data_IF_984228041621
#
_entry.id   IF_984228041621
#
_cell.length_a   1.000
_cell.length_b   1.000
_cell.length_c   1.000
_cell.angle_alpha   90.00
_cell.angle_beta   90.00
_cell.angle_gamma   90.00
#
_symmetry.space_group_name_H-M   'P 1'
#
loop_
_entity.id
_entity.type
_entity.pdbx_description
1 polymer ?
2 polymer ?
3 water ?
#
# COMPACT_ATOMS: atom_id res chain seq x y z
N UNK A 13 18.72 0.44 12.51
CA UNK A 13 17.99 0.34 11.22
C UNK A 13 16.52 -0.03 11.43
N UNK A 14 15.66 0.50 10.58
CA UNK A 14 14.24 0.17 10.59
C UNK A 14 14.03 -1.31 10.24
N UNK A 15 12.90 -1.90 10.69
CA UNK A 15 12.61 -3.30 10.35
C UNK A 15 12.55 -3.52 8.84
N UNK A 16 13.06 -4.66 8.39
CA UNK A 16 13.07 -5.04 6.99
C UNK A 16 12.28 -6.33 6.79
N UNK A 17 11.37 -6.31 5.82
CA UNK A 17 10.66 -7.50 5.38
C UNK A 17 11.08 -7.78 3.93
N UNK A 18 11.42 -9.03 3.63
CA UNK A 18 11.87 -9.44 2.28
C UNK A 18 10.76 -10.16 1.52
N UNK A 19 10.66 -9.89 0.23
CA UNK A 19 9.80 -10.63 -0.68
C UNK A 19 10.47 -10.71 -2.03
N UNK A 20 10.32 -11.85 -2.68
CA UNK A 20 10.74 -12.01 -4.07
C UNK A 20 9.62 -12.49 -4.96
N UNK A 21 9.56 -11.94 -6.17
CA UNK A 21 8.61 -12.38 -7.17
C UNK A 21 9.07 -13.68 -7.80
N UNK A 22 10.38 -13.97 -7.66
CA UNK A 22 10.94 -15.20 -8.22
C UNK A 22 10.34 -16.41 -7.55
N UNK A 23 9.60 -17.21 -8.31
CA UNK A 23 8.96 -18.41 -7.78
C UNK A 23 7.88 -18.12 -6.74
N UNK A 24 7.31 -16.93 -6.76
CA UNK A 24 6.31 -16.56 -5.77
C UNK A 24 5.12 -17.49 -5.82
N UNK A 25 4.56 -17.77 -4.65
CA UNK A 25 3.36 -18.57 -4.52
C UNK A 25 2.35 -17.83 -3.67
N UNK A 26 1.13 -18.35 -3.62
CA UNK A 26 0.12 -17.80 -2.73
C UNK A 26 0.66 -17.74 -1.30
N UNK A 27 1.26 -18.83 -0.85
CA UNK A 27 1.79 -18.87 0.51
C UNK A 27 2.91 -17.88 0.75
N UNK A 28 3.86 -17.76 -0.18
CA UNK A 28 4.98 -16.85 0.08
C UNK A 28 4.50 -15.40 0.09
N UNK A 29 3.54 -15.08 -0.78
CA UNK A 29 2.97 -13.73 -0.80
C UNK A 29 2.15 -13.47 0.47
N UNK A 30 1.37 -14.46 0.89
CA UNK A 30 0.61 -14.35 2.13
C UNK A 30 1.52 -14.12 3.35
N UNK A 31 2.61 -14.88 3.42
CA UNK A 31 3.56 -14.74 4.52
C UNK A 31 4.13 -13.33 4.54
N UNK A 32 4.44 -12.82 3.35
CA UNK A 32 4.96 -11.47 3.20
C UNK A 32 3.97 -10.41 3.72
N UNK A 33 2.74 -10.45 3.22
CA UNK A 33 1.75 -9.45 3.62
C UNK A 33 1.46 -9.52 5.13
N UNK A 34 1.39 -10.73 5.67
CA UNK A 34 1.20 -10.89 7.12
C UNK A 34 2.37 -10.30 7.92
N UNK A 35 3.60 -10.50 7.43
CA UNK A 35 4.77 -9.92 8.08
C UNK A 35 4.76 -8.39 8.02
N UNK A 36 4.36 -7.82 6.89
CA UNK A 36 4.25 -6.38 6.76
C UNK A 36 3.23 -5.83 7.77
N UNK A 37 2.06 -6.44 7.84
CA UNK A 37 1.05 -5.99 8.80
C UNK A 37 1.60 -6.05 10.23
N UNK A 38 2.34 -7.11 10.54
CA UNK A 38 2.91 -7.28 11.87
C UNK A 38 3.92 -6.21 12.27
N UNK A 39 4.63 -5.68 11.29
CA UNK A 39 5.55 -4.58 11.55
C UNK A 39 4.91 -3.20 11.48
N UNK A 40 3.76 -3.07 10.83
CA UNK A 40 3.08 -1.79 10.76
C UNK A 40 2.33 -1.45 12.04
N UNK A 41 1.73 -2.46 12.67
CA UNK A 41 0.92 -2.32 13.89
C UNK A 41 1.54 -3.01 15.08
N UNK A 42 1.16 -2.55 16.26
CA UNK A 42 1.73 -3.06 17.49
C UNK A 42 0.82 -4.02 18.25
N UNK A 43 -0.47 -4.02 17.93
CA UNK A 43 -1.47 -4.76 18.71
C UNK A 43 -2.13 -3.93 19.80
N UNK A 44 -1.65 -2.71 20.02
CA UNK A 44 -2.16 -1.83 21.08
C UNK A 44 -3.59 -1.37 20.83
N UNK A 45 -3.95 -1.22 19.55
CA UNK A 45 -5.15 -0.52 19.15
C UNK A 45 -5.89 -1.36 18.14
N UNK A 46 -6.96 -2.00 18.60
CA UNK A 46 -7.79 -2.85 17.75
C UNK A 46 -9.23 -2.51 18.07
N UNK A 47 -9.98 -2.15 17.02
CA UNK A 47 -11.36 -1.71 17.14
C UNK A 47 -12.29 -2.51 16.26
N UNK A 48 -13.29 -3.13 16.88
CA UNK A 48 -14.16 -4.05 16.17
C UNK A 48 -13.37 -5.11 15.40
N UNK A 49 -12.32 -5.61 16.06
CA UNK A 49 -11.44 -6.65 15.54
C UNK A 49 -10.48 -6.16 14.46
N UNK A 50 -10.50 -4.86 14.14
CA UNK A 50 -9.65 -4.30 13.08
C UNK A 50 -8.51 -3.46 13.67
N UNK A 51 -7.25 -3.86 13.41
CA UNK A 51 -6.12 -3.08 13.90
C UNK A 51 -6.06 -1.67 13.35
N UNK A 52 -5.62 -0.75 14.19
CA UNK A 52 -5.40 0.66 13.84
C UNK A 52 -3.90 0.92 13.85
N UNK A 53 -3.42 1.63 12.83
CA UNK A 53 -2.03 2.03 12.74
C UNK A 53 -1.67 3.05 13.82
N UNK A 54 -0.38 3.15 14.16
CA UNK A 54 0.04 4.12 15.17
C UNK A 54 -0.37 5.55 14.80
N UNK A 55 -0.77 6.29 15.82
CA UNK A 55 -1.03 7.71 15.70
C UNK A 55 0.27 8.46 15.36
N UNK A 56 0.22 9.27 14.32
CA UNK A 56 1.39 10.05 13.94
C UNK A 56 1.82 11.04 15.03
N UNK A 57 0.86 11.54 15.81
CA UNK A 57 1.13 12.54 16.83
C UNK A 57 1.97 11.93 17.94
N UNK A 58 3.18 12.47 18.11
CA UNK A 58 4.10 12.01 19.13
C UNK A 58 4.87 10.74 18.80
N UNK A 59 4.74 10.23 17.57
CA UNK A 59 5.38 8.98 17.20
C UNK A 59 6.89 9.21 17.02
N UNK A 60 7.73 8.53 17.82
CA UNK A 60 9.17 8.73 17.69
C UNK A 60 9.69 8.33 16.31
N UNK A 61 10.68 9.08 15.83
CA UNK A 61 11.20 8.88 14.47
C UNK A 61 11.76 7.46 14.29
N UNK A 62 12.32 6.88 15.35
CA UNK A 62 12.86 5.53 15.25
C UNK A 62 11.81 4.44 15.05
N UNK A 63 10.53 4.79 15.16
CA UNK A 63 9.42 3.86 14.99
C UNK A 63 8.53 4.24 13.80
N UNK A 64 9.02 5.14 12.95
CA UNK A 64 8.16 5.75 11.95
C UNK A 64 8.04 4.97 10.64
N UNK A 65 9.05 4.18 10.29
CA UNK A 65 9.11 3.52 8.99
C UNK A 65 9.41 2.04 9.09
N UNK A 66 9.00 1.31 8.05
CA UNK A 66 9.49 -0.03 7.82
C UNK A 66 10.01 -0.12 6.39
N UNK A 67 10.82 -1.15 6.13
CA UNK A 67 11.44 -1.34 4.83
C UNK A 67 11.00 -2.66 4.23
N UNK A 68 10.68 -2.62 2.94
CA UNK A 68 10.29 -3.81 2.21
C UNK A 68 11.34 -4.01 1.11
N UNK A 69 12.13 -5.07 1.22
CA UNK A 69 13.17 -5.35 0.23
C UNK A 69 12.61 -6.32 -0.79
N UNK A 70 12.45 -5.83 -2.03
CA UNK A 70 11.86 -6.59 -3.11
C UNK A 70 12.93 -7.08 -4.05
N UNK A 71 12.90 -8.38 -4.36
CA UNK A 71 13.82 -8.97 -5.33
C UNK A 71 13.00 -9.60 -6.44
N UNK A 72 13.63 -9.82 -7.58
CA UNK A 72 12.94 -10.48 -8.68
C UNK A 72 13.79 -11.56 -9.35
N UNK A 73 13.19 -12.23 -10.33
CA UNK A 73 13.87 -13.33 -11.01
C UNK A 73 15.11 -12.84 -11.78
N UNK A 74 15.10 -11.59 -12.21
CA UNK A 74 16.25 -10.96 -12.85
C UNK A 74 17.41 -10.66 -11.89
N UNK A 75 17.28 -11.04 -10.60
CA UNK A 75 18.32 -10.85 -9.61
C UNK A 75 18.59 -9.37 -9.32
N UNK A 76 17.54 -8.57 -9.41
CA UNK A 76 17.59 -7.16 -9.05
C UNK A 76 16.83 -6.99 -7.76
N UNK A 77 17.24 -6.01 -6.96
CA UNK A 77 16.61 -5.69 -5.70
C UNK A 77 16.39 -4.18 -5.55
N UNK A 78 15.25 -3.82 -4.98
CA UNK A 78 15.00 -2.45 -4.55
C UNK A 78 14.41 -2.53 -3.16
N UNK A 79 14.53 -1.44 -2.39
CA UNK A 79 13.96 -1.40 -1.04
C UNK A 79 12.99 -0.24 -0.96
N UNK A 80 11.72 -0.55 -0.72
CA UNK A 80 10.72 0.49 -0.48
C UNK A 80 10.67 0.84 0.98
N UNK A 81 10.42 2.12 1.26
CA UNK A 81 10.15 2.57 2.63
C UNK A 81 8.66 2.83 2.78
N UNK A 82 8.04 2.28 3.82
CA UNK A 82 6.62 2.51 4.12
C UNK A 82 6.50 3.31 5.43
N UNK A 83 5.59 4.27 5.45
CA UNK A 83 5.21 5.02 6.65
C UNK A 83 4.26 4.15 7.47
N UNK A 84 4.60 3.90 8.73
CA UNK A 84 3.74 3.06 9.57
C UNK A 84 2.39 3.69 9.87
N UNK A 85 2.29 5.01 9.76
CA UNK A 85 1.05 5.70 10.10
C UNK A 85 -0.02 5.56 9.03
N UNK A 86 0.37 5.24 7.79
CA UNK A 86 -0.63 5.00 6.74
C UNK A 86 -0.38 3.81 5.80
N UNK A 87 0.70 3.06 6.06
CA UNK A 87 1.11 1.89 5.28
C UNK A 87 1.54 2.19 3.86
N UNK A 88 1.73 3.48 3.54
CA UNK A 88 1.98 3.89 2.17
C UNK A 88 3.47 4.06 1.89
N UNK A 89 3.82 3.88 0.62
CA UNK A 89 5.20 4.00 0.17
C UNK A 89 5.60 5.47 0.15
N UNK A 90 6.74 5.79 0.75
CA UNK A 90 7.25 7.17 0.75
C UNK A 90 8.48 7.37 -0.15
N UNK A 91 9.11 6.27 -0.55
CA UNK A 91 10.34 6.35 -1.35
C UNK A 91 10.95 4.98 -1.52
N UNK A 92 12.08 4.94 -2.23
CA UNK A 92 12.78 3.69 -2.42
C UNK A 92 14.25 3.93 -2.64
N UNK A 93 15.01 2.85 -2.41
CA UNK A 93 16.43 2.83 -2.69
C UNK A 93 16.74 1.74 -3.70
N UNK A 94 17.62 2.06 -4.65
CA UNK A 94 18.22 1.06 -5.51
C UNK A 94 19.70 1.37 -5.61
N UNK A 95 20.55 0.49 -5.08
CA UNK A 95 22.00 0.70 -5.09
C UNK A 95 22.38 2.01 -4.42
N UNK A 96 23.09 2.86 -5.16
CA UNK A 96 23.60 4.13 -4.62
C UNK A 96 22.70 5.34 -4.82
N UNK A 97 21.41 5.11 -5.11
CA UNK A 97 20.44 6.19 -5.28
C UNK A 97 19.16 5.90 -4.52
N UNK A 98 18.57 6.95 -3.95
CA UNK A 98 17.28 6.85 -3.29
C UNK A 98 16.40 7.99 -3.76
N UNK A 99 15.11 7.70 -3.88
CA UNK A 99 14.11 8.62 -4.41
C UNK A 99 12.95 8.66 -3.46
N UNK A 100 12.49 9.88 -3.16
CA UNK A 100 11.36 10.09 -2.26
C UNK A 100 10.28 10.89 -2.94
N UNK A 101 9.03 10.51 -2.69
CA UNK A 101 7.89 11.33 -3.12
C UNK A 101 7.94 12.69 -2.43
N UNK A 102 7.39 13.68 -3.12
CA UNK A 102 7.33 15.03 -2.58
C UNK A 102 6.56 15.00 -1.25
N UNK A 103 7.17 15.48 -0.18
CA UNK A 103 6.49 15.46 1.13
C UNK A 103 5.37 16.46 1.25
N UNK A 104 4.36 16.11 2.06
CA UNK A 104 3.19 16.94 2.26
C UNK A 104 3.44 18.10 3.17
N UNK A 105 4.38 17.95 4.09
CA UNK A 105 4.63 19.00 5.08
C UNK A 105 6.04 18.92 5.58
N UNK A 106 6.41 19.89 6.38
CA UNK A 106 7.79 19.98 6.86
C UNK A 106 8.17 18.82 7.80
N UNK A 107 7.22 18.36 8.61
CA UNK A 107 7.51 17.26 9.52
C UNK A 107 7.85 15.99 8.72
N UNK A 108 7.09 15.73 7.67
CA UNK A 108 7.35 14.57 6.81
C UNK A 108 8.64 14.73 6.04
N UNK A 109 8.93 15.94 5.57
CA UNK A 109 10.20 16.22 4.91
C UNK A 109 11.38 15.93 5.86
N UNK A 110 11.25 16.29 7.13
CA UNK A 110 12.31 16.01 8.09
C UNK A 110 12.40 14.50 8.34
N UNK A 111 11.24 13.87 8.46
CA UNK A 111 11.20 12.45 8.78
C UNK A 111 11.97 11.60 7.75
N UNK A 112 11.79 11.90 6.47
CA UNK A 112 12.41 11.08 5.42
C UNK A 112 13.93 11.26 5.33
N UNK A 113 14.47 12.31 5.97
CA UNK A 113 15.94 12.44 6.09
C UNK A 113 16.55 11.30 6.92
N UNK A 114 15.73 10.60 7.69
CA UNK A 114 16.18 9.46 8.48
C UNK A 114 16.18 8.13 7.74
N UNK A 115 15.79 8.16 6.46
CA UNK A 115 15.79 6.97 5.64
C UNK A 115 17.01 6.88 4.72
N UNK A 116 17.54 5.68 4.56
CA UNK A 116 18.61 5.41 3.63
C UNK A 116 19.73 6.41 3.80
N UNK A 117 20.15 6.61 5.03
CA UNK A 117 21.08 7.68 5.34
C UNK A 117 22.44 7.56 4.73
N UNK A 118 22.89 6.37 4.38
CA UNK A 118 24.20 6.27 3.76
C UNK A 118 24.20 6.28 2.24
N UNK A 119 23.04 6.42 1.63
CA UNK A 119 22.98 6.42 0.20
C UNK A 119 23.75 7.59 -0.37
N UNK A 120 24.46 7.35 -1.45
CA UNK A 120 25.30 8.38 -2.05
C UNK A 120 24.50 9.49 -2.68
N UNK A 121 23.44 9.14 -3.39
CA UNK A 121 22.63 10.12 -4.10
C UNK A 121 21.17 10.11 -3.64
N UNK A 122 20.69 11.24 -3.14
CA UNK A 122 19.33 11.35 -2.64
C UNK A 122 18.59 12.32 -3.47
N UNK A 123 17.40 11.93 -3.89
CA UNK A 123 16.55 12.78 -4.66
C UNK A 123 15.13 12.78 -4.12
N UNK A 124 14.49 13.93 -4.18
CA UNK A 124 13.07 14.01 -3.88
C UNK A 124 12.36 14.44 -5.16
N UNK A 125 11.39 13.64 -5.58
CA UNK A 125 10.54 13.99 -6.74
C UNK A 125 9.73 15.24 -6.43
N UNK A 126 9.36 15.97 -7.48
CA UNK A 126 8.49 17.14 -7.34
C UNK A 126 7.02 16.75 -7.25
N UNK A 127 6.72 15.46 -7.44
CA UNK A 127 5.36 14.95 -7.41
C UNK A 127 5.18 14.04 -6.20
N UNK A 128 3.95 13.97 -5.71
CA UNK A 128 3.58 13.06 -4.64
C UNK A 128 3.22 11.68 -5.19
N UNK A 129 3.01 10.75 -4.26
CA UNK A 129 2.70 9.36 -4.59
C UNK A 129 1.22 9.02 -4.64
N UNK A 130 0.35 10.02 -4.58
CA UNK A 130 -1.09 9.76 -4.70
C UNK A 130 -1.47 9.26 -6.10
N UNK A 131 -2.50 8.42 -6.19
CA UNK A 131 -2.85 7.81 -7.47
C UNK A 131 -3.19 8.81 -8.56
N UNK A 132 -3.93 9.87 -8.21
CA UNK A 132 -4.34 10.84 -9.20
C UNK A 132 -3.12 11.36 -9.97
N UNK A 133 -2.06 11.66 -9.23
CA UNK A 133 -0.86 12.23 -9.80
C UNK A 133 -0.06 11.18 -10.56
N UNK A 134 0.11 10.01 -9.97
CA UNK A 134 0.84 8.92 -10.62
C UNK A 134 0.15 8.48 -11.92
N UNK A 135 -1.18 8.44 -11.94
CA UNK A 135 -1.92 8.07 -13.15
C UNK A 135 -1.70 9.08 -14.27
N UNK A 136 -1.72 10.37 -13.91
CA UNK A 136 -1.39 11.43 -14.87
C UNK A 136 -0.02 11.20 -15.50
N UNK A 137 0.98 10.90 -14.67
CA UNK A 137 2.32 10.69 -15.17
C UNK A 137 2.46 9.40 -15.94
N UNK A 138 1.70 8.40 -15.56
CA UNK A 138 1.79 7.13 -16.23
C UNK A 138 1.07 7.13 -17.55
N UNK A 139 0.14 8.04 -17.70
CA UNK A 139 -0.67 8.08 -18.87
C UNK A 139 -1.72 7.00 -18.87
N UNK A 140 -2.02 6.42 -17.72
CA UNK A 140 -3.02 5.39 -17.61
C UNK A 140 -3.67 5.39 -16.25
N UNK A 141 -4.93 5.03 -16.21
CA UNK A 141 -5.64 4.91 -14.97
C UNK A 141 -5.42 3.52 -14.38
N UNK A 142 -5.65 3.40 -13.09
CA UNK A 142 -5.53 2.12 -12.43
C UNK A 142 -6.33 1.04 -13.13
N UNK A 143 -7.49 1.37 -13.68
CA UNK A 143 -8.33 0.36 -14.33
C UNK A 143 -7.68 -0.25 -15.58
N UNK A 144 -6.62 0.38 -16.08
CA UNK A 144 -5.90 -0.11 -17.25
C UNK A 144 -4.43 -0.50 -17.00
N UNK A 145 -4.06 -0.68 -15.73
CA UNK A 145 -2.71 -1.11 -15.35
C UNK A 145 -2.82 -2.49 -14.71
N UNK A 146 -2.21 -3.47 -15.35
CA UNK A 146 -2.33 -4.84 -14.88
C UNK A 146 -1.54 -5.06 -13.60
N UNK A 147 -2.07 -5.90 -12.72
CA UNK A 147 -1.44 -6.30 -11.47
C UNK A 147 -1.22 -7.79 -11.48
N UNK A 148 -0.23 -8.23 -10.73
CA UNK A 148 0.08 -9.62 -10.63
C UNK A 148 1.56 -9.80 -10.42
N UNK A 149 2.03 -11.04 -10.40
CA UNK A 149 3.43 -11.29 -10.17
C UNK A 149 4.31 -10.80 -11.32
N UNK A 150 3.88 -10.95 -12.56
CA UNK A 150 4.66 -10.46 -13.68
C UNK A 150 4.77 -8.95 -13.64
N UNK A 151 3.59 -8.28 -13.47
CA UNK A 151 3.71 -6.83 -13.30
C UNK A 151 4.65 -6.38 -12.19
N UNK A 152 4.67 -7.09 -11.07
CA UNK A 152 5.53 -6.71 -9.97
C UNK A 152 6.98 -6.96 -10.31
N UNK A 153 7.25 -8.10 -10.94
CA UNK A 153 8.60 -8.42 -11.40
C UNK A 153 9.10 -7.29 -12.30
N UNK A 154 8.28 -6.85 -13.22
CA UNK A 154 8.65 -5.79 -14.15
C UNK A 154 8.84 -4.46 -13.46
N UNK A 155 8.02 -4.20 -12.47
CA UNK A 155 8.11 -2.98 -11.72
C UNK A 155 9.40 -2.88 -10.95
N UNK A 156 9.85 -3.97 -10.39
CA UNK A 156 11.07 -3.96 -9.63
C UNK A 156 12.24 -3.60 -10.57
N UNK A 157 12.25 -4.19 -11.75
CA UNK A 157 13.30 -3.89 -12.72
C UNK A 157 13.26 -2.43 -13.12
N UNK A 158 12.08 -1.90 -13.37
CA UNK A 158 11.97 -0.53 -13.78
C UNK A 158 12.48 0.42 -12.72
N UNK A 159 12.16 0.13 -11.47
CA UNK A 159 12.60 0.98 -10.40
C UNK A 159 14.10 0.89 -10.29
N UNK A 160 14.63 -0.32 -10.46
CA UNK A 160 16.07 -0.53 -10.37
C UNK A 160 16.83 0.28 -11.43
N UNK A 161 16.30 0.34 -12.65
CA UNK A 161 17.03 0.99 -13.76
C UNK A 161 16.76 2.48 -13.92
N UNK A 162 15.97 3.07 -13.03
CA UNK A 162 15.60 4.51 -13.19
C UNK A 162 16.78 5.48 -13.17
N UNK A 163 17.70 5.25 -12.25
CA UNK A 163 18.82 6.13 -12.09
C UNK A 163 19.77 6.17 -13.25
N UNK A 164 19.78 5.14 -14.08
CA UNK A 164 20.69 5.09 -15.19
C UNK A 164 20.08 5.44 -16.53
N UNK A 165 18.84 5.86 -16.52
CA UNK A 165 18.22 6.32 -17.72
C UNK A 165 17.41 5.30 -18.46
N UNK A 166 17.38 4.07 -17.95
CA UNK A 166 16.68 3.00 -18.56
C UNK A 166 15.19 3.07 -18.47
N UNK A 167 14.65 3.82 -17.52
CA UNK A 167 13.23 3.84 -17.31
C UNK A 167 12.62 5.20 -17.57
N UNK A 168 11.64 5.29 -18.46
CA UNK A 168 11.01 6.56 -18.73
C UNK A 168 10.06 6.89 -17.58
N UNK A 169 9.78 8.17 -17.37
CA UNK A 169 8.89 8.52 -16.27
C UNK A 169 7.54 7.84 -16.29
N UNK A 170 6.84 7.75 -17.43
CA UNK A 170 5.55 7.07 -17.37
C UNK A 170 5.65 5.62 -16.87
N UNK A 171 6.73 4.94 -17.23
CA UNK A 171 6.96 3.57 -16.77
C UNK A 171 7.28 3.54 -15.28
N UNK A 172 8.02 4.53 -14.81
CA UNK A 172 8.29 4.64 -13.38
C UNK A 172 6.99 4.80 -12.59
N UNK A 173 6.16 5.73 -13.05
CA UNK A 173 4.86 5.99 -12.41
C UNK A 173 3.97 4.76 -12.40
N UNK A 174 3.90 4.06 -13.53
CA UNK A 174 3.14 2.81 -13.64
C UNK A 174 3.66 1.78 -12.64
N UNK A 175 4.98 1.71 -12.51
CA UNK A 175 5.64 0.77 -11.62
C UNK A 175 5.32 1.06 -10.15
N UNK A 176 5.30 2.35 -9.79
CA UNK A 176 4.85 2.73 -8.45
C UNK A 176 3.41 2.31 -8.20
N UNK A 177 2.54 2.53 -9.17
CA UNK A 177 1.14 2.17 -9.03
C UNK A 177 1.03 0.67 -8.76
N UNK A 178 1.85 -0.14 -9.39
CA UNK A 178 1.81 -1.54 -9.19
C UNK A 178 2.28 -1.91 -7.78
N UNK A 179 3.42 -1.40 -7.39
CA UNK A 179 3.97 -1.68 -6.08
C UNK A 179 3.06 -1.23 -4.95
N UNK A 180 2.51 -0.05 -5.06
CA UNK A 180 1.65 0.49 -4.00
C UNK A 180 0.44 -0.40 -3.81
N UNK A 181 -0.18 -0.83 -4.91
CA UNK A 181 -1.37 -1.69 -4.76
C UNK A 181 -1.04 -3.07 -4.23
N UNK A 182 0.05 -3.66 -4.71
CA UNK A 182 0.37 -5.03 -4.32
C UNK A 182 1.01 -5.16 -2.95
N UNK A 183 1.42 -4.04 -2.38
CA UNK A 183 2.06 -4.04 -1.07
C UNK A 183 1.22 -3.22 -0.08
N UNK A 184 1.12 -1.91 -0.28
CA UNK A 184 0.37 -1.07 0.66
C UNK A 184 -1.12 -1.42 0.71
N UNK A 185 -1.77 -1.51 -0.44
CA UNK A 185 -3.21 -1.76 -0.44
C UNK A 185 -3.53 -3.18 0.01
N UNK A 186 -2.69 -4.13 -0.35
CA UNK A 186 -2.85 -5.51 0.10
C UNK A 186 -2.67 -5.61 1.62
N UNK A 187 -1.71 -4.86 2.18
CA UNK A 187 -1.56 -4.82 3.63
C UNK A 187 -2.81 -4.22 4.29
N UNK A 188 -3.38 -3.18 3.68
CA UNK A 188 -4.57 -2.50 4.24
C UNK A 188 -5.85 -3.34 4.18
N UNK A 189 -5.97 -4.19 3.17
CA UNK A 189 -7.22 -4.90 2.90
C UNK A 189 -7.01 -6.38 2.64
N UNK A 190 -7.56 -7.26 3.49
CA UNK A 190 -7.55 -8.70 3.17
C UNK A 190 -8.15 -8.96 1.80
N UNK A 191 -9.17 -8.19 1.43
CA UNK A 191 -9.81 -8.39 0.14
C UNK A 191 -8.85 -8.18 -1.04
N UNK A 192 -8.02 -7.14 -0.95
CA UNK A 192 -7.06 -6.84 -2.00
C UNK A 192 -5.90 -7.83 -1.98
N UNK A 193 -5.45 -8.20 -0.78
CA UNK A 193 -4.51 -9.32 -0.64
C UNK A 193 -5.06 -10.54 -1.37
N UNK A 194 -6.34 -10.82 -1.17
CA UNK A 194 -6.99 -11.95 -1.82
C UNK A 194 -6.97 -11.87 -3.33
N UNK A 195 -7.19 -10.68 -3.83
CA UNK A 195 -7.17 -10.41 -5.26
C UNK A 195 -5.79 -10.67 -5.84
N UNK A 196 -4.76 -10.33 -5.11
CA UNK A 196 -3.39 -10.58 -5.57
C UNK A 196 -3.01 -12.07 -5.45
N UNK A 197 -3.49 -12.72 -4.39
CA UNK A 197 -3.31 -14.17 -4.23
C UNK A 197 -3.87 -14.92 -5.42
N UNK A 198 -5.08 -14.54 -5.86
CA UNK A 198 -5.71 -15.18 -7.00
C UNK A 198 -4.86 -15.01 -8.27
N UNK A 199 -4.37 -13.81 -8.51
CA UNK A 199 -3.51 -13.56 -9.68
C UNK A 199 -2.26 -14.43 -9.66
N UNK A 200 -1.68 -14.60 -8.47
CA UNK A 200 -0.48 -15.42 -8.31
C UNK A 200 -0.82 -16.90 -8.52
N UNK A 201 -1.90 -17.34 -7.90
CA UNK A 201 -2.29 -18.73 -8.00
C UNK A 201 -2.47 -19.20 -9.43
N UNK A 202 -3.03 -18.37 -10.27
CA UNK A 202 -3.29 -18.74 -11.65
C UNK A 202 -2.35 -18.06 -12.66
N UNK A 203 -1.29 -17.40 -12.18
CA UNK A 203 -0.36 -16.69 -13.03
C UNK A 203 -1.07 -15.82 -14.05
N UNK A 204 -1.99 -15.03 -13.55
CA UNK A 204 -2.75 -14.16 -14.37
C UNK A 204 -2.32 -12.77 -14.01
N UNK A 205 -2.37 -11.89 -15.01
CA UNK A 205 -2.12 -10.49 -14.69
C UNK A 205 -3.35 -9.84 -15.24
N UNK A 206 -3.95 -8.99 -14.44
CA UNK A 206 -5.15 -8.28 -14.87
C UNK A 206 -5.29 -7.02 -14.04
N UNK A 207 -5.92 -6.02 -14.64
CA UNK A 207 -6.16 -4.76 -13.98
C UNK A 207 -7.17 -4.96 -12.85
N UNK A 208 -7.11 -4.09 -11.82
CA UNK A 208 -8.08 -4.19 -10.72
C UNK A 208 -9.49 -3.82 -11.18
N UNK A 209 -10.49 -4.58 -10.72
CA UNK A 209 -11.88 -4.29 -11.04
C UNK A 209 -12.39 -3.15 -10.14
N UNK A 210 -13.62 -2.67 -10.39
CA UNK A 210 -14.13 -1.53 -9.63
C UNK A 210 -14.19 -1.73 -8.13
N UNK A 211 -14.36 -2.98 -7.68
CA UNK A 211 -14.43 -3.23 -6.24
C UNK A 211 -13.10 -2.88 -5.56
N UNK A 212 -12.00 -3.24 -6.23
CA UNK A 212 -10.68 -2.94 -5.72
C UNK A 212 -10.41 -1.43 -5.74
N UNK A 213 -10.67 -0.80 -6.87
CA UNK A 213 -10.41 0.62 -7.03
C UNK A 213 -11.20 1.44 -6.00
N UNK A 214 -12.49 1.11 -5.83
CA UNK A 214 -13.33 1.87 -4.92
C UNK A 214 -12.92 1.64 -3.45
N UNK A 215 -12.50 0.41 -3.09
CA UNK A 215 -11.94 0.20 -1.75
C UNK A 215 -10.71 1.05 -1.50
N UNK A 216 -9.77 1.06 -2.47
CA UNK A 216 -8.57 1.88 -2.34
C UNK A 216 -8.96 3.35 -2.12
N UNK A 217 -9.91 3.83 -2.92
CA UNK A 217 -10.32 5.23 -2.84
C UNK A 217 -11.00 5.58 -1.54
N UNK A 218 -11.56 4.56 -0.89
CA UNK A 218 -12.39 4.74 0.30
C UNK A 218 -11.69 4.42 1.62
N UNK A 219 -10.41 4.05 1.59
CA UNK A 219 -9.74 3.56 2.79
C UNK A 219 -9.78 4.57 3.94
N UNK A 220 -9.49 5.83 3.62
CA UNK A 220 -9.50 6.88 4.63
C UNK A 220 -10.89 7.08 5.21
N UNK A 221 -11.88 7.13 4.32
CA UNK A 221 -13.27 7.34 4.74
C UNK A 221 -13.82 6.18 5.55
N UNK A 222 -13.49 4.95 5.16
CA UNK A 222 -13.87 3.77 5.94
C UNK A 222 -13.23 3.79 7.32
N UNK A 223 -11.96 4.17 7.38
CA UNK A 223 -11.25 4.27 8.66
C UNK A 223 -11.97 5.25 9.61
N UNK A 224 -12.34 6.41 9.08
CA UNK A 224 -13.02 7.41 9.88
C UNK A 224 -14.41 6.95 10.26
N UNK A 225 -15.15 6.38 9.30
CA UNK A 225 -16.53 5.96 9.58
C UNK A 225 -16.56 4.89 10.67
N UNK A 226 -15.62 3.96 10.61
CA UNK A 226 -15.55 2.90 11.62
C UNK A 226 -15.22 3.48 12.99
N UNK A 227 -14.23 4.35 13.04
CA UNK A 227 -13.74 4.88 14.31
C UNK A 227 -14.70 5.86 14.97
N UNK A 228 -15.52 6.51 14.15
CA UNK A 228 -16.50 7.48 14.63
C UNK A 228 -17.90 6.90 14.70
N UNK A 229 -18.04 5.60 14.45
CA UNK A 229 -19.33 4.95 14.46
C UNK A 229 -19.93 4.93 15.86
N UNK A 230 -21.23 4.71 15.91
CA UNK A 230 -21.93 4.56 17.17
C UNK A 230 -22.11 3.08 17.40
N UNK A 231 -21.23 2.51 18.23
CA UNK A 231 -21.24 1.08 18.54
C UNK A 231 -21.11 0.23 17.27
N UNK A 232 -20.44 0.77 16.25
CA UNK A 232 -20.27 0.07 14.97
C UNK A 232 -21.17 0.53 13.85
N UNK A 233 -22.22 1.26 14.21
CA UNK A 233 -23.18 1.76 13.24
C UNK A 233 -22.72 3.10 12.65
N UNK A 234 -22.68 3.17 11.33
CA UNK A 234 -22.24 4.39 10.64
C UNK A 234 -23.34 5.44 10.71
N UNK A 235 -22.96 6.68 10.96
CA UNK A 235 -23.93 7.77 10.87
C UNK A 235 -24.40 7.98 9.44
N UNK A 236 -23.48 7.82 8.50
CA UNK A 236 -23.71 8.03 7.09
C UNK A 236 -23.25 6.79 6.37
N UNK A 237 -24.05 6.24 5.45
CA UNK A 237 -23.55 5.07 4.73
C UNK A 237 -22.41 5.44 3.79
N UNK A 238 -21.57 4.47 3.52
CA UNK A 238 -20.49 4.61 2.53
C UNK A 238 -20.79 3.74 1.33
N UNK A 239 -20.69 4.34 0.14
CA UNK A 239 -20.98 3.62 -1.08
C UNK A 239 -19.71 2.96 -1.60
N UNK A 240 -19.80 1.66 -1.86
CA UNK A 240 -18.73 0.92 -2.52
C UNK A 240 -19.26 0.33 -3.84
N UNK A 241 -18.39 -0.34 -4.58
CA UNK A 241 -18.80 -0.99 -5.83
C UNK A 241 -18.52 -2.48 -5.78
N UNK A 242 -19.38 -3.24 -6.44
CA UNK A 242 -19.16 -4.66 -6.65
C UNK A 242 -18.21 -4.84 -7.82
N UNK A 243 -17.80 -6.06 -8.06
CA UNK A 243 -16.90 -6.37 -9.16
C UNK A 243 -17.45 -5.95 -10.51
N UNK A 244 -18.76 -6.05 -10.67
CA UNK A 244 -19.38 -5.65 -11.94
C UNK A 244 -19.68 -4.16 -12.03
N UNK A 245 -19.25 -3.39 -11.03
CA UNK A 245 -19.39 -1.94 -11.00
C UNK A 245 -20.65 -1.42 -10.33
N UNK A 246 -21.57 -2.33 -9.97
CA UNK A 246 -22.81 -1.93 -9.32
C UNK A 246 -22.53 -1.41 -7.92
N UNK A 247 -23.32 -0.43 -7.49
CA UNK A 247 -23.09 0.23 -6.22
C UNK A 247 -23.93 -0.39 -5.11
N UNK A 248 -23.36 -0.45 -3.93
CA UNK A 248 -24.08 -0.79 -2.71
C UNK A 248 -23.55 0.03 -1.55
N UNK A 249 -24.32 0.08 -0.47
CA UNK A 249 -23.96 0.88 0.68
C UNK A 249 -23.57 0.01 1.88
N UNK A 250 -22.60 0.52 2.63
CA UNK A 250 -22.15 -0.08 3.89
C UNK A 250 -22.66 0.79 5.03
N UNK A 251 -23.33 0.15 5.98
CA UNK A 251 -23.99 0.83 7.09
C UNK A 251 -23.36 0.52 8.44
N UNK A 252 -22.45 -0.45 8.48
CA UNK A 252 -21.95 -0.98 9.74
C UNK A 252 -20.56 -1.56 9.54
N UNK A 253 -19.76 -1.54 10.59
CA UNK A 253 -18.43 -2.15 10.57
C UNK A 253 -18.46 -3.67 10.34
N UNK A 254 -19.54 -4.32 10.76
CA UNK A 254 -19.58 -5.79 10.78
C UNK A 254 -19.19 -6.41 9.46
N UNK A 255 -19.74 -5.88 8.38
CA UNK A 255 -19.55 -6.46 7.06
C UNK A 255 -18.12 -6.20 6.55
N UNK A 256 -17.41 -5.27 7.17
CA UNK A 256 -16.03 -4.92 6.74
C UNK A 256 -14.93 -5.64 7.52
N UNK A 257 -15.27 -6.35 8.59
CA UNK A 257 -14.24 -7.01 9.39
C UNK A 257 -13.39 -8.00 8.54
N UNK A 258 -14.02 -8.76 7.62
CA UNK A 258 -13.21 -9.65 6.76
C UNK A 258 -12.46 -8.96 5.61
N UNK A 259 -12.72 -7.66 5.40
CA UNK A 259 -12.30 -6.90 4.20
C UNK A 259 -11.15 -5.95 4.47
N UNK A 260 -11.20 -5.22 5.59
CA UNK A 260 -10.21 -4.22 5.93
C UNK A 260 -9.35 -4.74 7.08
N UNK A 261 -8.03 -4.69 6.90
CA UNK A 261 -7.04 -5.25 7.84
C UNK A 261 -6.34 -4.23 8.72
N UNK A 262 -6.30 -2.98 8.27
CA UNK A 262 -5.57 -1.89 8.92
C UNK A 262 -6.36 -0.62 8.67
N UNK A 263 -6.41 0.25 9.67
CA UNK A 263 -6.99 1.58 9.52
C UNK A 263 -6.01 2.65 9.93
N UNK A 264 -6.07 3.78 9.25
CA UNK A 264 -5.34 4.97 9.69
C UNK A 264 -6.00 5.50 10.97
N UNK A 265 -5.17 5.96 11.91
CA UNK A 265 -5.67 6.52 13.17
C UNK A 265 -6.43 7.83 12.89
N UNK A 266 -7.68 7.90 13.34
CA UNK A 266 -8.51 9.10 13.15
C UNK A 266 -8.97 9.77 14.43
N UNK A 267 -9.23 8.99 15.47
CA UNK A 267 -9.65 9.51 16.75
C UNK A 267 -9.35 8.47 17.82
N UNK A 268 -9.41 8.88 19.08
CA UNK A 268 -9.28 7.93 20.17
C UNK A 268 -10.55 7.09 20.24
N UNK A 269 -10.43 5.82 20.68
CA UNK A 269 -11.63 5.02 20.83
C UNK A 269 -12.47 5.52 22.01
N UNK A 270 -13.79 5.48 21.87
CA UNK A 270 -14.63 5.96 22.95
C UNK A 270 -14.48 5.06 24.18
N UNK A 271 -14.77 5.61 25.36
CA UNK A 271 -14.73 4.82 26.59
C UNK A 271 -15.56 3.53 26.49
N UNK B 5 -15.25 -13.68 3.76
CA UNK B 5 -16.52 -12.90 3.60
C UNK B 5 -16.44 -11.90 2.46
N UNK B 6 -15.95 -12.35 1.31
CA UNK B 6 -15.81 -11.48 0.12
C UNK B 6 -17.04 -11.49 -0.81
N UNK B 7 -18.03 -12.34 -0.54
CA UNK B 7 -19.22 -12.41 -1.37
C UNK B 7 -19.88 -11.07 -1.49
N UNK B 8 -19.61 -10.21 -0.53
CA UNK B 8 -20.10 -8.86 -0.56
C UNK B 8 -19.92 -8.20 -1.90
N UNK B 9 -18.81 -8.47 -2.58
CA UNK B 9 -18.53 -7.78 -3.84
C UNK B 9 -18.91 -8.54 -5.10
N UNK B 10 -19.38 -9.77 -4.97
CA UNK B 10 -19.78 -10.54 -6.14
C UNK B 10 -21.21 -10.21 -6.54
#
# INVERSE_FOLDING_TARGET
>A
MGHHHHHHIFPKQYPIINFTTAGATVQSYTNFIRAVRGRLTTGADVRHEIPVLPNRVGLPINQRFILVELSNHAELSVTLALDVTNAYVVGYRAGNSAYFFHPDNQEDAEAITHLFTDVQNRYTFAFGGNYDRLEQLAGNLRENIELGNGPLEEAISALYYYSTGGTQLPTLARSFIICIQMISEAARFQYIEGEMRTRIRYNRRSAPDPSVITLENSWGRLSTAIQESNQGAFASPIQLQRRNGSKFSVYDVSILIPIIALMVYRCAPPPSSQF
>B
DDDMGFGLFD
#
